data_IF_833135419827
#
_entry.id   IF_833135419827
#
_cell.length_a   1.000
_cell.length_b   1.000
_cell.length_c   1.000
_cell.angle_alpha   90.00
_cell.angle_beta   90.00
_cell.angle_gamma   90.00
#
_symmetry.space_group_name_H-M   'P 1'
#
loop_
_entity.id
_entity.type
_entity.pdbx_description
1 polymer ?
#
# COMPACT_ATOMS: atom_id res chain seq x y z
N UNK A 1 -12.58 1.14 5.37
CA UNK A 1 -11.48 1.08 5.31
C UNK A 1 -10.90 -0.05 3.89
N UNK A 2 -10.34 -0.04 2.70
CA UNK A 2 -10.65 -0.86 1.83
C UNK A 2 -9.35 -0.51 1.15
N UNK A 3 -7.96 -1.45 0.77
CA UNK A 3 -7.50 -2.06 -0.49
C UNK A 3 -8.54 -2.38 -1.16
N UNK A 4 -8.47 -2.07 -2.61
CA UNK A 4 -8.93 -2.73 -3.32
C UNK A 4 -7.93 -3.58 -4.49
N UNK A 5 -8.18 -4.28 -4.46
CA UNK A 5 -7.35 -5.77 -5.15
C UNK A 5 -8.35 -5.87 -6.15
N UNK A 6 -8.27 -5.60 -7.59
CA UNK A 6 -8.81 -6.71 -8.66
C UNK A 6 -9.49 -8.01 -8.46
N UNK A 7 -10.05 -8.47 -8.61
CA UNK A 7 -10.51 -10.00 -8.76
C UNK A 7 -9.87 -10.67 -9.68
N UNK A 8 -8.96 -10.23 -10.28
CA UNK A 8 -8.60 -10.74 -11.58
C UNK A 8 -7.96 -9.36 -11.83
N UNK A 9 -7.13 -9.79 -13.16
CA UNK A 9 -5.94 -8.73 -13.83
C UNK A 9 -6.47 -7.49 -14.69
N UNK A 10 -8.00 -7.64 -14.47
CA UNK A 10 -8.86 -6.72 -15.48
C UNK A 10 -9.21 -5.70 -14.62
N UNK A 11 -9.32 -4.33 -15.46
CA UNK A 11 -9.96 -3.19 -15.04
C UNK A 11 -11.53 -3.18 -14.55
N UNK A 12 -11.80 -3.02 -13.19
CA UNK A 12 -12.91 -2.68 -12.85
C UNK A 12 -13.82 -2.00 -13.82
N UNK A 13 -15.56 -3.08 -13.73
CA UNK A 13 -16.34 -2.01 -14.96
C UNK A 13 -16.78 -0.49 -14.30
N UNK A 14 -17.09 0.51 -15.40
CA UNK A 14 -17.68 1.42 -14.89
C UNK A 14 -18.53 1.36 -13.67
N UNK A 15 -19.54 0.44 -13.89
CA UNK A 15 -20.47 0.17 -12.43
C UNK A 15 -19.97 0.35 -11.41
N UNK A 16 -19.04 -1.02 -11.42
CA UNK A 16 -18.32 -1.13 -9.84
C UNK A 16 -17.44 0.01 -9.49
N UNK A 17 -16.39 0.39 -10.24
CA UNK A 17 -16.12 2.30 -9.91
C UNK A 17 -17.01 3.37 -9.47
N UNK A 18 -18.10 3.29 -10.06
CA UNK A 18 -19.66 3.96 -9.31
C UNK A 18 -19.62 3.29 -7.95
N UNK A 19 -19.80 2.26 -7.87
CA UNK A 19 -20.21 2.24 -6.76
C UNK A 19 -19.36 2.14 -5.46
N UNK A 20 -18.00 1.52 -5.81
CA UNK A 20 -16.46 2.13 -5.12
C UNK A 20 -16.66 3.85 -4.48
N UNK A 21 -16.88 4.42 -5.32
CA UNK A 21 -17.29 5.93 -5.03
C UNK A 21 -18.19 6.35 -3.83
N UNK A 22 -19.14 5.74 -3.94
CA UNK A 22 -20.61 5.69 -3.56
C UNK A 22 -20.15 4.91 -1.96
N UNK A 23 -19.35 3.97 -1.75
CA UNK A 23 -18.50 3.58 -0.62
C UNK A 23 -17.93 4.34 -0.23
N UNK A 24 -16.89 4.95 -1.10
CA UNK A 24 -15.77 6.05 -0.39
C UNK A 24 -16.81 6.97 0.67
N UNK A 25 -17.85 8.05 -0.39
CA UNK A 25 -18.08 8.91 0.52
C UNK A 25 -19.39 8.48 1.50
N UNK A 26 -19.64 7.75 1.05
CA UNK A 26 -20.42 7.41 2.70
C UNK A 26 -20.11 6.73 3.71
N UNK A 27 -18.79 6.29 3.19
CA UNK A 27 -17.98 5.63 4.87
C UNK A 27 -16.59 6.90 4.96
N UNK A 28 -16.97 8.06 4.76
CA UNK A 28 -15.77 9.15 4.75
C UNK A 28 -14.07 8.50 4.75
N UNK A 29 -14.03 7.78 4.07
CA UNK A 29 -12.59 7.52 3.65
C UNK A 29 -11.80 8.21 3.52
N UNK A 30 -10.64 8.77 4.08
CA UNK A 30 -9.59 9.95 3.73
C UNK A 30 -8.67 9.57 2.91
N UNK A 31 -8.37 7.89 2.55
CA UNK A 31 -7.04 7.50 1.77
C UNK A 31 -7.80 6.00 1.15
N UNK A 32 -7.30 6.33 -0.03
CA UNK A 32 -7.60 4.88 -1.01
C UNK A 32 -5.62 4.26 -1.12
N UNK A 33 -5.89 3.13 -1.33
CA UNK A 33 -4.18 2.34 -0.90
C UNK A 33 -4.22 1.75 -2.13
N UNK A 34 -3.27 2.09 -3.14
CA UNK A 34 -2.82 0.86 -4.11
C UNK A 34 -1.25 0.38 -3.96
N UNK A 35 -1.07 -0.62 -5.00
CA UNK A 35 0.38 -1.18 -5.08
C UNK A 35 1.77 -0.22 -6.11
N UNK A 36 2.71 0.25 -5.84
CA UNK A 36 3.75 0.63 -6.28
C UNK A 36 3.87 0.12 -7.83
N UNK A 37 3.45 -1.42 -7.90
CA UNK A 37 3.66 -1.88 -9.01
C UNK A 37 2.55 -2.49 -9.92
N UNK A 38 1.23 -1.96 -9.21
CA UNK A 38 0.15 -1.63 -9.86
C UNK A 38 -0.61 -0.35 -9.72
N UNK A 39 0.34 0.91 -10.55
CA UNK A 39 -0.63 2.27 -10.63
C UNK A 39 -1.38 1.71 -11.10
N UNK A 40 -3.07 2.99 -10.65
CA UNK A 40 -4.51 2.08 -10.80
C UNK A 40 -4.97 3.55 -11.18
N UNK A 41 -5.40 3.68 -12.59
CA UNK A 41 -5.98 5.26 -13.11
C UNK A 41 -7.53 4.84 -12.94
N UNK A 42 -7.59 3.84 -12.29
CA UNK A 42 -9.22 3.77 -11.66
C UNK A 42 -8.99 4.30 -10.06
N UNK A 43 -7.79 4.02 -9.54
CA UNK A 43 -7.69 4.52 -8.25
C UNK A 43 -7.37 5.83 -8.06
N UNK A 44 -6.89 6.59 -8.89
CA UNK A 44 -6.88 7.96 -9.29
C UNK A 44 -7.92 8.39 -9.33
N UNK A 45 -8.81 7.96 -10.44
CA UNK A 45 -10.37 8.54 -10.41
C UNK A 45 -11.41 8.94 -8.93
N UNK A 46 -10.98 7.42 -8.82
CA UNK A 46 -11.67 7.26 -7.47
C UNK A 46 -11.36 8.48 -6.45
N UNK A 47 -9.96 8.40 -6.09
CA UNK A 47 -9.45 9.56 -5.45
C UNK A 47 -9.87 10.94 -5.98
N UNK A 48 -9.97 11.07 -7.09
CA UNK A 48 -10.31 12.51 -7.61
C UNK A 48 -11.67 12.65 -7.62
N UNK A 49 -13.04 11.97 -7.99
CA UNK A 49 -14.19 11.85 -7.60
C UNK A 49 -14.79 12.34 -6.10
N UNK A 50 -13.77 11.76 -4.95
CA UNK A 50 -13.98 11.66 -3.64
C UNK A 50 -13.54 12.42 -2.69
N UNK A 51 -12.62 13.08 -3.19
CA UNK A 51 -11.55 13.37 -2.88
C UNK A 51 -10.48 12.91 -1.57
N UNK A 52 -10.74 11.53 -1.80
CA UNK A 52 -9.81 10.78 -1.15
C UNK A 52 -8.10 11.04 -1.29
N UNK A 53 -7.39 10.77 -0.87
CA UNK A 53 -6.63 11.03 -0.91
C UNK A 53 -5.75 9.31 -1.56
N UNK A 54 -5.17 9.66 -2.86
CA UNK A 54 -4.66 8.15 -3.26
C UNK A 54 -3.09 8.23 -2.99
N UNK A 55 -2.85 6.69 -1.97
CA UNK A 55 -1.55 6.26 -1.64
C UNK A 55 -1.13 5.37 -2.43
N UNK A 56 -0.34 5.26 -3.58
CA UNK A 56 0.05 4.18 -4.53
C UNK A 56 1.31 3.48 -4.53
N UNK A 57 1.84 4.06 -2.76
CA UNK A 57 3.59 3.21 -2.24
C UNK A 57 3.22 2.03 -1.81
N UNK A 58 1.76 1.27 -1.23
CA UNK A 58 2.27 0.55 -0.98
C UNK A 58 2.93 -1.22 -1.62
N UNK A 59 3.43 -1.85 -0.65
CA UNK A 59 4.05 -2.47 -1.14
C UNK A 59 3.66 -4.44 -1.15
N UNK A 60 3.60 -4.82 -2.16
CA UNK A 60 3.50 -6.46 -2.27
C UNK A 60 4.15 -6.95 -2.66
N UNK A 61 5.15 -7.19 -3.84
CA UNK A 61 6.07 -7.68 -5.01
C UNK A 61 7.61 -7.56 -4.59
N UNK A 62 7.45 -5.62 -3.99
CA UNK A 62 8.53 -5.37 -4.29
C UNK A 62 9.26 -4.52 -2.68
N UNK A 63 10.36 -5.24 -2.30
CA UNK A 63 10.87 -4.84 -0.67
C UNK A 63 11.43 -3.83 -1.08
N UNK A 64 11.48 -2.88 0.33
CA UNK A 64 12.24 -1.87 0.87
C UNK A 64 13.65 -1.69 0.36
N UNK A 65 14.36 -0.64 -0.27
CA UNK A 65 15.59 -0.39 -0.26
C UNK A 65 16.44 -1.88 -1.04
N UNK A 66 17.79 -2.08 -1.16
CA UNK A 66 18.20 -2.66 -2.06
C UNK A 66 18.51 -3.84 -1.08
N UNK A 67 19.09 -5.45 -2.25
CA UNK A 67 19.43 -6.57 -1.69
C UNK A 67 20.81 -6.32 -0.67
N UNK A 68 19.95 -6.71 0.44
CA UNK A 68 21.24 -6.42 1.76
C UNK A 68 21.08 -5.51 3.08
N UNK A 69 20.10 -4.39 2.39
CA UNK A 69 19.65 -3.37 3.45
C UNK A 69 18.54 -3.77 4.46
N UNK A 70 18.90 -3.45 5.66
CA UNK A 70 18.35 -3.43 6.90
C UNK A 70 16.91 -4.03 6.28
N UNK A 71 15.93 -3.18 5.62
CA UNK A 71 14.75 -3.09 5.66
C UNK A 71 14.22 -3.45 3.98
N UNK A 72 15.17 -4.21 3.65
CA UNK A 72 15.29 -5.15 2.10
C UNK A 72 14.80 -6.36 3.09
N UNK A 73 13.43 -6.60 3.52
CA UNK A 73 12.84 -8.20 4.38
C UNK A 73 11.66 -7.54 4.36
N UNK A 74 11.09 -8.92 4.29
CA UNK A 74 9.66 -8.97 4.27
C UNK A 74 9.11 -8.20 5.69
N UNK A 75 10.08 -7.92 7.12
CA UNK A 75 9.26 -7.81 8.43
C UNK A 75 9.25 -5.74 7.84
N UNK A 76 10.48 -5.39 7.20
CA UNK A 76 10.78 -4.15 6.24
C UNK A 76 9.44 -3.76 6.07
N UNK A 77 8.73 -4.17 4.76
CA UNK A 77 7.87 -4.23 3.70
C UNK A 77 6.57 -4.11 4.82
N UNK A 78 6.18 -5.29 5.41
CA UNK A 78 5.01 -5.26 6.82
C UNK A 78 5.25 -3.99 7.73
N UNK A 79 6.20 -3.49 7.68
CA UNK A 79 6.33 -2.11 8.87
C UNK A 79 6.33 -1.24 8.31
N UNK A 80 6.60 -0.84 6.94
CA UNK A 80 6.18 -0.07 6.23
C UNK A 80 4.53 -0.20 5.96
N UNK A 81 4.37 -0.50 4.92
CA UNK A 81 2.89 -0.83 4.37
C UNK A 81 1.69 -0.33 5.99
N UNK A 82 1.95 -1.26 7.02
CA UNK A 82 1.20 -0.66 8.05
C UNK A 82 1.51 0.87 8.85
N UNK A 83 3.06 1.51 8.74
CA UNK A 83 2.97 2.44 8.74
C UNK A 83 2.18 3.60 8.20
N UNK A 84 2.47 3.57 6.91
CA UNK A 84 1.50 4.23 5.71
C UNK A 84 0.00 4.20 6.05
N UNK A 85 -0.27 3.36 6.58
CA UNK A 85 -1.66 2.44 6.49
C UNK A 85 -2.10 3.07 7.31
N UNK A 86 -1.60 3.45 9.09
CA UNK A 86 -2.47 3.87 10.30
C UNK A 86 -2.24 5.43 9.88
N UNK A 87 -0.99 6.36 9.37
CA UNK A 87 -0.69 7.29 9.59
C UNK A 87 -2.01 7.93 8.41
N UNK A 88 -1.90 7.25 7.43
CA UNK A 88 -2.78 7.92 5.79
C UNK A 88 -4.15 8.06 6.69
N UNK A 89 -4.74 7.20 7.50
CA UNK A 89 -5.76 7.40 8.21
C UNK A 89 -6.14 7.86 9.26
N UNK A 90 -5.06 8.44 9.52
CA UNK A 90 -5.12 9.75 10.72
C UNK A 90 -4.59 8.99 12.12
N UNK A 91 -3.71 8.32 11.99
CA UNK A 91 -3.41 7.43 13.48
C UNK A 91 -1.90 7.84 13.76
N UNK A 92 -1.18 7.46 14.38
CA UNK A 92 0.29 7.31 14.87
C UNK A 92 0.64 5.58 15.34
N UNK A 93 1.78 6.04 14.41
CA UNK A 93 2.23 4.45 14.28
C UNK A 93 3.53 4.35 14.61
N UNK A 94 3.88 4.80 15.72
CA UNK A 94 5.16 5.17 16.71
C UNK A 94 5.46 3.90 17.10
N UNK A 95 4.91 2.64 17.56
CA UNK A 95 5.53 1.42 18.26
C UNK A 95 5.84 0.84 17.03
N UNK A 96 5.30 1.26 16.06
CA UNK A 96 5.78 0.06 14.63
C UNK A 96 6.99 1.01 13.33
N UNK A 97 6.92 2.09 14.10
CA UNK A 97 8.23 3.05 13.58
C UNK A 97 9.37 2.45 13.94
N UNK A 98 9.23 2.34 15.37
CA UNK A 98 10.16 1.39 16.30
C UNK A 98 10.59 0.30 16.26
N UNK A 99 10.22 -0.74 15.79
CA UNK A 99 10.05 -1.74 15.50
C UNK A 99 11.71 -2.16 14.49
N UNK A 100 12.08 -2.51 15.14
CA UNK A 100 13.86 -3.33 14.36
C UNK A 100 13.30 -4.09 13.50
N UNK A 101 14.02 -4.20 12.43
CA UNK A 101 13.17 -5.13 11.30
C UNK A 101 14.78 -6.06 10.80
N UNK A 102 15.71 -5.27 11.45
CA UNK A 102 16.94 -5.62 11.18
C UNK A 102 17.72 -7.26 11.17
N UNK A 103 17.68 -8.22 9.81
CA UNK A 103 17.73 -9.69 9.31
C UNK A 103 18.89 -9.88 11.10
N UNK A 104 18.62 -10.92 11.63
CA UNK A 104 18.95 -11.19 13.00
C UNK A 104 20.82 -12.04 11.85
N UNK A 105 20.83 -12.72 10.67
CA UNK A 105 21.29 -13.21 10.49
C UNK A 105 21.99 -12.52 8.83
N UNK A 106 23.26 -12.37 8.89
CA UNK A 106 23.51 -11.54 7.16
C UNK A 106 23.17 -12.18 6.29
N UNK A 107 22.78 -11.56 5.07
CA UNK A 107 22.52 -12.27 4.05
C UNK A 107 23.85 -12.28 3.40
N UNK A 108 23.84 -13.60 2.94
CA UNK A 108 25.65 -13.78 1.93
C UNK A 108 24.61 -14.24 0.61
N UNK A 109 23.54 -14.01 0.26
CA UNK A 109 22.66 -14.47 -1.36
C UNK A 109 23.21 -13.89 -2.03
N UNK A 110 23.54 -14.16 -3.11
CA UNK A 110 23.62 -13.43 -4.62
C UNK A 110 22.08 -13.69 -5.36
N UNK A 111 21.98 -12.35 -5.43
CA UNK A 111 20.38 -12.58 -6.27
C UNK A 111 20.67 -12.03 -7.43
N UNK A 112 20.41 -12.57 -8.60
CA UNK A 112 20.81 -12.60 -10.15
C UNK A 112 19.41 -11.70 -10.43
N UNK A 113 20.47 -10.19 -11.30
CA UNK A 113 19.40 -9.37 -11.66
C UNK A 113 19.07 -9.42 -13.34
#
# INVERSE_FOLDING_TARGET
IGAIQPRNFEDPTPKEVAGLIDQVNAEDVPVIFGSEVFPSDVLAEVGRATGARYEDTLRDDDLPGEPGDAEHSWMGLMRYDYVTMISGLGGRATELTALDTEPAVTDESTYPQ
#
